data_IF_197376699235
#
_entry.id   IF_197376699235
#
_cell.length_a   1.000
_cell.length_b   1.000
_cell.length_c   1.000
_cell.angle_alpha   90.00
_cell.angle_beta   90.00
_cell.angle_gamma   90.00
#
_symmetry.space_group_name_H-M   'P 1'
#
loop_
_entity.id
_entity.type
_entity.pdbx_description
1 polymer ?
#
# COMPACT_ATOMS: atom_id res chain seq x y z
N UNK A 1 -16.65 9.44 6.05
CA UNK A 1 -14.86 9.14 6.27
C UNK A 1 -14.81 9.19 7.29
N UNK A 2 -14.29 7.98 8.40
CA UNK A 2 -13.51 7.89 9.67
C UNK A 2 -11.93 7.59 9.24
N UNK A 3 -11.57 8.36 10.35
CA UNK A 3 -9.80 8.35 10.53
C UNK A 3 -9.47 7.11 11.20
N UNK A 4 -8.73 6.46 10.48
CA UNK A 4 -7.97 5.34 11.29
C UNK A 4 -7.79 5.83 13.02
N UNK A 5 -8.47 4.89 13.70
CA UNK A 5 -8.09 4.80 14.76
C UNK A 5 -6.59 4.31 15.57
N UNK A 6 -6.48 5.26 16.63
CA UNK A 6 -5.07 5.23 17.31
C UNK A 6 -4.30 3.45 17.69
N UNK A 7 -5.69 2.83 18.06
CA UNK A 7 -5.55 1.70 18.21
C UNK A 7 -4.45 1.04 16.71
N UNK A 8 -5.64 0.97 15.91
CA UNK A 8 -4.91 0.91 14.52
C UNK A 8 -3.73 0.97 14.12
N UNK A 9 -3.58 2.74 14.33
CA UNK A 9 -2.25 3.06 13.81
C UNK A 9 -1.04 3.13 14.85
N UNK A 10 -1.12 2.46 16.36
CA UNK A 10 0.00 1.85 16.95
C UNK A 10 0.15 0.41 16.27
N UNK A 11 -0.82 -0.48 15.61
CA UNK A 11 -0.10 -1.75 15.21
C UNK A 11 0.18 -1.81 14.02
N UNK A 12 -0.10 -1.06 13.18
CA UNK A 12 0.15 -1.12 11.78
C UNK A 12 1.07 0.24 10.88
N UNK A 13 0.73 1.86 11.55
CA UNK A 13 1.53 2.38 10.76
C UNK A 13 2.99 2.60 11.32
N UNK A 14 2.63 2.95 12.89
CA UNK A 14 4.04 3.31 13.87
C UNK A 14 5.13 2.12 13.73
N UNK A 15 4.79 1.03 13.78
CA UNK A 15 5.58 -0.24 13.47
C UNK A 15 6.23 -0.07 12.09
N UNK A 16 5.55 0.32 11.00
CA UNK A 16 6.23 0.23 9.78
C UNK A 16 7.36 1.10 10.25
N UNK A 17 7.59 2.07 10.42
CA UNK A 17 8.26 3.49 10.84
C UNK A 17 9.68 2.66 11.62
N UNK A 18 9.28 2.19 12.65
CA UNK A 18 10.40 1.09 13.22
C UNK A 18 11.17 0.14 11.90
N UNK A 19 10.12 -0.45 11.71
CA UNK A 19 11.17 -1.83 10.69
C UNK A 19 11.58 -0.86 9.62
N UNK A 20 11.09 0.20 8.89
CA UNK A 20 12.33 0.71 7.96
C UNK A 20 13.48 1.18 8.61
N UNK A 21 13.55 2.20 9.77
CA UNK A 21 14.60 2.59 10.29
C UNK A 21 15.46 1.48 10.77
N UNK A 22 15.12 0.11 11.48
CA UNK A 22 16.06 -0.84 11.19
C UNK A 22 16.84 -1.51 10.00
N UNK A 23 15.91 -1.62 9.28
CA UNK A 23 16.31 -1.74 7.54
C UNK A 23 17.22 -1.08 7.10
N UNK A 24 16.89 0.16 7.45
CA UNK A 24 18.25 1.02 6.85
C UNK A 24 19.05 0.63 7.59
N UNK A 25 19.50 0.54 9.17
CA UNK A 25 20.80 0.55 9.91
C UNK A 25 21.47 -1.26 9.77
N UNK A 26 20.48 -1.82 8.99
CA UNK A 26 21.28 -3.31 8.86
C UNK A 26 20.70 -4.12 10.04
N UNK A 27 19.80 -4.05 10.73
CA UNK A 27 19.63 -4.47 12.07
C UNK A 27 18.54 -5.50 12.34
N UNK A 28 18.11 -6.20 10.91
CA UNK A 28 17.21 -7.07 10.70
C UNK A 28 17.87 -8.00 11.20
N UNK A 29 17.55 -9.08 12.41
CA UNK A 29 18.35 -10.04 12.87
C UNK A 29 17.43 -11.11 13.21
N UNK A 30 15.94 -11.29 12.95
CA UNK A 30 15.27 -12.23 12.98
C UNK A 30 14.37 -12.35 11.88
N UNK A 31 14.37 -12.96 10.96
CA UNK A 31 13.96 -12.52 10.03
C UNK A 31 12.23 -13.51 9.97
N UNK A 32 11.86 -14.51 11.28
CA UNK A 32 10.83 -14.77 11.02
C UNK A 32 10.02 -13.85 11.28
N UNK A 33 10.22 -13.16 12.50
CA UNK A 33 9.58 -11.70 13.40
C UNK A 33 9.36 -10.69 12.17
N UNK A 34 10.60 -10.41 10.86
CA UNK A 34 10.91 -9.49 9.93
C UNK A 34 9.62 -9.67 9.11
N UNK A 35 9.52 -11.44 8.68
CA UNK A 35 7.90 -11.54 7.93
C UNK A 35 6.33 -11.40 8.49
N UNK A 36 6.77 -11.44 10.07
CA UNK A 36 4.98 -11.39 10.40
C UNK A 36 4.71 -10.02 10.66
N UNK A 37 5.67 -8.71 9.95
CA UNK A 37 5.45 -6.84 9.83
C UNK A 37 4.87 -7.35 8.44
N UNK A 38 5.52 -7.69 7.83
CA UNK A 38 4.42 -7.75 6.45
C UNK A 38 2.77 -7.98 6.39
N UNK A 39 2.21 -9.00 7.33
CA UNK A 39 1.14 -8.82 7.71
C UNK A 39 0.21 -7.56 7.33
N UNK A 40 1.09 -6.31 8.41
CA UNK A 40 0.58 -5.27 8.57
C UNK A 40 0.52 -4.26 7.26
N UNK A 41 1.05 -4.76 6.11
CA UNK A 41 1.12 -4.14 4.48
C UNK A 41 0.38 -4.74 3.53
N UNK A 42 0.11 -6.26 4.44
CA UNK A 42 -0.28 -7.25 3.27
C UNK A 42 -1.54 -8.26 3.86
N UNK A 43 -3.05 -7.33 3.85
CA UNK A 43 -4.22 -7.51 3.83
C UNK A 43 -4.94 -8.44 2.82
N UNK A 44 -6.17 -9.12 3.45
CA UNK A 44 -6.76 -9.27 1.97
C UNK A 44 -7.69 -8.14 1.77
N UNK A 45 -7.91 -7.96 0.43
CA UNK A 45 -9.00 -6.90 0.10
C UNK A 45 -9.88 -7.98 -0.34
N UNK A 46 -11.37 -7.58 0.16
CA UNK A 46 -12.18 -8.55 -0.40
C UNK A 46 -13.12 -7.20 -0.76
N UNK A 47 -13.78 -7.97 -2.26
CA UNK A 47 -14.57 -7.38 -3.01
C UNK A 47 -15.54 -8.05 -3.56
N UNK A 48 -16.75 -7.37 -3.69
CA UNK A 48 -18.30 -8.60 -4.11
C UNK A 48 -19.16 -7.69 -5.10
N UNK A 49 -19.91 -8.36 -5.57
CA UNK A 49 -20.62 -7.46 -6.68
C UNK A 49 -21.63 -8.52 -7.23
N UNK A 50 -23.08 -7.80 -7.50
CA UNK A 50 -24.14 -8.87 -8.41
C UNK A 50 -23.60 -9.29 -9.48
N UNK A 51 -24.05 -10.54 -9.96
CA UNK A 51 -23.71 -10.74 -11.48
C UNK A 51 -25.21 -10.05 -12.67
N UNK A 52 -25.24 -10.44 -13.50
CA UNK A 52 -26.31 -10.31 -14.68
C UNK A 52 -27.45 -10.94 -14.01
N UNK A 53 -27.36 -12.34 -13.33
CA UNK A 53 -28.63 -13.13 -12.70
C UNK A 53 -28.19 -13.20 -11.41
N UNK A 54 -28.14 -11.51 -10.86
CA UNK A 54 -28.51 -11.46 -9.44
C UNK A 54 -27.95 -12.47 -8.02
N UNK A 55 -26.50 -13.02 -8.74
CA UNK A 55 -25.70 -13.83 -7.99
C UNK A 55 -24.59 -13.33 -7.05
N UNK A 56 -24.41 -13.01 -6.06
CA UNK A 56 -23.33 -12.77 -5.24
C UNK A 56 -21.89 -13.62 -5.73
N UNK A 57 -20.91 -12.46 -6.79
CA UNK A 57 -19.79 -12.25 -6.92
C UNK A 57 -18.77 -11.85 -5.81
N UNK A 58 -17.76 -12.79 -4.96
CA UNK A 58 -17.09 -12.17 -4.44
C UNK A 58 -15.38 -12.87 -4.83
N UNK A 59 -14.56 -11.71 -4.14
CA UNK A 59 -13.48 -11.90 -4.14
C UNK A 59 -12.18 -11.50 -3.30
N UNK A 60 -11.72 -12.30 -2.31
CA UNK A 60 -10.29 -12.12 -1.47
C UNK A 60 -9.26 -12.23 -1.86
N UNK A 61 -8.42 -10.96 -2.17
CA UNK A 61 -6.80 -10.84 -3.08
C UNK A 61 -6.19 -10.59 -1.91
N UNK A 62 -5.33 -11.33 -1.57
CA UNK A 62 -4.06 -10.31 -0.38
C UNK A 62 -3.22 -9.14 -1.42
N UNK A 63 -2.84 -7.95 -0.65
CA UNK A 63 -2.70 -6.67 -1.44
C UNK A 63 -1.52 -5.59 -0.88
N UNK A 64 -0.78 -5.27 -1.21
CA UNK A 64 0.26 -4.19 -0.46
C UNK A 64 -0.86 -3.36 -0.45
N UNK A 65 -0.71 -2.67 0.82
CA UNK A 65 -1.80 -1.41 1.27
C UNK A 65 -0.57 -0.43 1.56
N UNK A 66 -1.10 1.06 1.42
CA UNK A 66 0.21 1.93 1.65
C UNK A 66 -0.67 3.23 2.41
N UNK A 67 -0.26 3.95 2.41
CA UNK A 67 -1.02 5.46 2.87
C UNK A 67 -0.83 6.55 1.76
N UNK A 68 -1.66 7.69 2.12
CA UNK A 68 -1.14 8.70 1.10
C UNK A 68 -1.56 9.98 1.96
N UNK A 69 -0.56 10.98 1.09
CA UNK A 69 -0.90 12.58 2.06
C UNK A 69 -1.81 13.05 1.88
N UNK A 70 -2.54 14.17 2.33
CA UNK A 70 -3.43 14.42 2.26
C UNK A 70 -3.40 15.65 1.28
N UNK A 71 -4.56 16.06 0.34
CA UNK A 71 -4.43 16.60 -1.26
C UNK A 71 -3.53 17.77 -1.38
N UNK A 72 -3.72 18.68 -0.22
CA UNK A 72 -3.03 20.05 -0.74
C UNK A 72 -1.11 19.29 -0.29
N UNK A 73 -0.67 18.67 0.06
CA UNK A 73 0.93 18.13 -0.27
C UNK A 73 0.79 16.57 -1.02
N UNK A 74 -0.01 16.22 -1.94
CA UNK A 74 0.20 15.62 -3.27
C UNK A 74 1.28 16.06 -4.16
N UNK A 75 1.19 16.88 -4.95
CA UNK A 75 1.94 17.93 -5.82
C UNK A 75 3.48 17.98 -5.41
N UNK A 76 3.87 18.40 -3.72
CA UNK A 76 5.03 18.97 -3.55
C UNK A 76 5.77 17.22 -3.18
N UNK A 77 4.99 16.09 -3.25
CA UNK A 77 5.64 14.67 -2.68
C UNK A 77 5.70 13.59 -3.95
N UNK A 78 4.96 14.08 -5.12
CA UNK A 78 4.75 13.49 -6.28
C UNK A 78 6.38 14.05 -7.20
N UNK A 79 6.53 15.35 -7.03
CA UNK A 79 7.94 15.74 -6.93
C UNK A 79 9.21 15.35 -6.78
N UNK A 80 8.86 15.28 -5.63
CA UNK A 80 9.90 14.11 -4.65
C UNK A 80 10.09 12.85 -5.18
N UNK A 81 9.18 12.08 -5.42
CA UNK A 81 9.21 10.91 -6.01
C UNK A 81 9.71 10.44 -7.21
N UNK A 82 9.31 11.23 -8.29
CA UNK A 82 9.96 11.27 -9.64
C UNK A 82 11.15 11.62 -9.65
N UNK A 83 11.71 12.81 -8.81
CA UNK A 83 13.39 12.73 -9.22
C UNK A 83 13.97 12.11 -8.52
N UNK A 84 13.99 10.71 -7.67
CA UNK A 84 13.82 9.88 -7.15
C UNK A 84 14.03 8.61 -8.71
N UNK A 85 13.07 8.20 -9.22
CA UNK A 85 13.01 7.38 -10.15
C UNK A 85 13.37 8.00 -11.31
N UNK A 86 13.75 9.34 -11.70
CA UNK A 86 14.32 9.60 -12.77
C UNK A 86 15.82 9.17 -12.77
N UNK A 87 16.05 9.59 -11.59
CA UNK A 87 17.75 9.01 -11.15
C UNK A 87 18.42 8.01 -11.52
N UNK A 88 16.78 7.04 -11.53
CA UNK A 88 17.20 5.10 -11.36
C UNK A 88 16.96 5.63 -12.91
N UNK A 89 16.15 5.88 -13.74
CA UNK A 89 15.38 5.88 -15.41
C UNK A 89 17.41 6.16 -16.12
N UNK A 90 17.45 7.16 -15.86
CA UNK A 90 19.05 7.30 -16.28
C UNK A 90 19.80 6.37 -16.08
N UNK A 91 20.56 5.98 -15.15
CA UNK A 91 21.30 5.09 -14.72
C UNK A 91 20.97 3.16 -15.47
N UNK A 92 19.91 3.02 -14.99
CA UNK A 92 18.77 1.75 -15.94
C UNK A 92 19.19 1.77 -17.62
N UNK A 93 19.28 2.68 -17.82
CA UNK A 93 19.52 2.48 -19.63
C UNK A 93 21.05 2.72 -20.13
N UNK A 94 21.62 2.97 -18.90
CA UNK A 94 23.24 2.69 -19.41
C UNK A 94 23.83 0.61 -18.82
N UNK A 95 23.10 0.34 -17.60
CA UNK A 95 23.38 -0.91 -17.44
C UNK A 95 22.17 -2.08 -17.93
N UNK A 96 21.00 -1.72 -18.83
CA UNK A 96 20.38 -2.46 -18.99
C UNK A 96 20.53 -3.98 -19.33
N UNK A 97 22.07 -4.09 -20.28
CA UNK A 97 22.12 -5.34 -21.01
C UNK A 97 22.95 -6.10 -19.89
N UNK A 98 23.31 -5.43 -19.06
CA UNK A 98 24.34 -5.93 -17.83
C UNK A 98 23.60 -6.63 -16.66
N UNK A 99 23.02 -7.92 -16.35
CA UNK A 99 22.67 -8.37 -15.17
C UNK A 99 23.33 -7.94 -13.46
N UNK A 100 24.73 -7.99 -13.59
CA UNK A 100 25.21 -8.14 -12.53
C UNK A 100 24.98 -6.22 -12.08
N UNK A 101 25.45 -5.67 -13.23
CA UNK A 101 25.00 -3.85 -12.56
C UNK A 101 23.87 -3.44 -12.23
N UNK A 102 22.70 -4.19 -12.82
CA UNK A 102 21.29 -4.48 -12.31
C UNK A 102 20.82 -4.58 -11.02
N UNK A 103 21.81 -6.28 -10.40
CA UNK A 103 21.32 -5.62 -9.32
C UNK A 103 21.45 -4.68 -8.46
N UNK A 104 22.42 -4.44 -8.60
CA UNK A 104 23.26 -3.53 -7.97
C UNK A 104 22.65 -2.10 -8.10
N UNK A 105 22.33 -1.72 -9.28
CA UNK A 105 21.08 -0.66 -9.32
C UNK A 105 19.90 -0.82 -8.62
N UNK A 106 19.68 -1.79 -8.69
CA UNK A 106 18.01 -2.24 -7.80
C UNK A 106 18.42 -2.16 -6.32
N UNK A 107 19.41 -2.60 -5.95
CA UNK A 107 19.61 -2.97 -4.29
C UNK A 107 20.39 -1.35 -4.07
N UNK A 108 20.16 -0.13 -4.68
CA UNK A 108 20.97 1.12 -4.44
C UNK A 108 19.48 1.89 -4.17
N UNK A 109 18.87 1.27 -5.44
CA UNK A 109 17.26 2.17 -5.75
C UNK A 109 16.79 1.95 -4.68
N UNK A 110 16.74 0.84 -4.39
CA UNK A 110 15.48 0.31 -2.53
C UNK A 110 16.23 0.92 -1.98
N UNK A 111 17.37 1.16 -0.97
CA UNK A 111 18.20 1.90 -0.47
C UNK A 111 17.74 3.17 -0.18
N UNK A 112 17.58 4.37 -1.58
CA UNK A 112 17.32 5.71 -1.23
C UNK A 112 15.79 5.31 -1.32
N UNK A 113 15.23 4.87 -1.49
CA UNK A 113 13.49 4.50 -1.76
C UNK A 113 13.17 4.44 0.00
N UNK A 114 13.98 3.38 0.44
CA UNK A 114 13.59 3.21 1.80
C UNK A 114 13.65 4.65 2.71
N UNK A 115 14.79 5.05 2.56
CA UNK A 115 14.72 6.62 3.14
C UNK A 115 13.95 7.52 2.85
N UNK A 116 13.72 7.69 1.18
CA UNK A 116 12.43 8.90 1.32
C UNK A 116 10.96 8.14 1.53
N UNK A 117 10.61 7.07 1.81
CA UNK A 117 9.33 6.28 2.12
C UNK A 117 9.97 6.84 4.38
N UNK A 118 10.67 6.43 4.79
CA UNK A 118 10.78 7.15 5.86
C UNK A 118 10.69 8.89 6.25
N UNK A 119 11.05 9.22 5.42
CA UNK A 119 11.10 10.88 5.67
C UNK A 119 10.27 11.44 5.10
N UNK A 120 8.91 10.79 4.05
CA UNK A 120 7.97 11.39 3.32
C UNK A 120 6.56 10.44 3.97
N UNK A 121 6.96 9.25 3.85
CA UNK A 121 5.36 8.47 4.29
C UNK A 121 5.02 8.02 5.66
N UNK A 122 6.04 7.26 6.36
CA UNK A 122 5.88 7.00 7.72
C UNK A 122 6.88 7.81 8.70
N UNK A 123 6.15 8.74 8.81
CA UNK A 123 6.34 10.18 9.79
C UNK A 123 6.46 9.88 11.34
N UNK A 124 7.04 10.35 12.25
CA UNK A 124 6.57 10.50 13.28
C UNK A 124 5.26 10.92 13.81
N UNK A 125 4.92 11.07 15.15
CA UNK A 125 3.22 10.97 14.95
C UNK A 125 2.61 12.47 14.90
N UNK A 126 3.23 13.36 15.31
CA UNK A 126 3.14 14.74 15.64
C UNK A 126 3.06 15.13 13.37
N UNK A 127 3.68 15.05 12.84
CA UNK A 127 4.19 15.15 11.63
C UNK A 127 2.91 14.48 10.63
N UNK A 128 2.55 12.85 10.80
CA UNK A 128 2.08 12.28 10.19
C UNK A 128 0.11 12.75 10.55
N UNK A 129 0.00 13.17 11.65
CA UNK A 129 -1.29 13.48 11.83
C UNK A 129 -1.67 14.95 10.79
N UNK A 130 -0.47 15.77 10.50
CA UNK A 130 -0.74 16.96 9.81
C UNK A 130 -0.62 16.80 8.04
N UNK A 131 0.02 15.44 8.18
CA UNK A 131 0.65 15.24 6.31
C UNK A 131 0.20 13.83 5.80
N UNK A 132 -0.62 13.20 6.70
CA UNK A 132 -0.59 12.06 6.46
C UNK A 132 -2.85 11.84 6.28
N UNK A 133 -3.21 11.59 5.29
CA UNK A 133 -4.44 11.24 5.11
C UNK A 133 -4.94 9.72 6.16
N UNK A 134 -5.10 9.49 6.89
CA UNK A 134 -5.58 8.57 7.80
C UNK A 134 -6.61 8.33 7.69
N UNK A 135 -7.78 8.62 6.77
CA UNK A 135 -8.99 8.71 6.28
C UNK A 135 -8.93 7.61 5.04
N UNK A 136 -8.26 7.26 4.20
CA UNK A 136 -7.19 6.72 3.24
C UNK A 136 -6.50 5.12 3.18
N UNK A 137 -6.42 4.40 2.94
CA UNK A 137 -5.68 3.54 2.65
C UNK A 137 -5.60 3.38 0.96
N UNK A 138 -3.79 2.96 0.72
CA UNK A 138 -4.17 3.15 -1.27
C UNK A 138 -3.12 1.64 -1.75
N UNK A 139 -3.64 1.08 -2.98
CA UNK A 139 -2.93 0.23 -3.61
C UNK A 139 -2.66 0.05 -4.75
N UNK A 140 -2.10 -0.58 -5.30
CA UNK A 140 -2.09 -0.77 -6.60
C UNK A 140 -2.60 -2.22 -7.57
N UNK A 141 -3.27 -1.96 -8.43
CA UNK A 141 -3.50 -2.85 -9.46
C UNK A 141 -2.61 -3.63 -10.50
N UNK A 142 -2.03 -4.39 -9.56
CA UNK A 142 -0.56 -4.75 -10.45
C UNK A 142 -0.90 -5.97 -11.45
N UNK A 143 -1.93 -6.71 -10.92
CA UNK A 143 -2.84 -8.23 -11.92
C UNK A 143 -3.45 -7.72 -12.91
N UNK A 144 -4.09 -6.45 -13.07
CA UNK A 144 -4.59 -6.01 -14.33
C UNK A 144 -4.27 -6.28 -15.88
N UNK A 145 -2.86 -5.68 -16.04
CA UNK A 145 -1.73 -6.18 -16.71
C UNK A 145 -1.07 -7.19 -17.28
N UNK A 146 -1.02 -8.07 -16.12
CA UNK A 146 -0.63 -9.42 -16.01
C UNK A 146 -1.78 -10.50 -16.94
N UNK A 147 -1.24 -11.00 -18.04
CA UNK A 147 -1.75 -11.83 -19.48
C UNK A 147 -2.75 -12.97 -18.62
N UNK A 148 -1.78 -13.74 -18.10
CA UNK A 148 -2.79 -14.76 -16.96
C UNK A 148 -3.45 -14.82 -15.93
N UNK A 149 -3.57 -13.28 -15.28
CA UNK A 149 -4.21 -12.89 -14.38
C UNK A 149 -5.45 -13.02 -14.06
N UNK A 150 -6.32 -13.33 -13.23
CA UNK A 150 -7.60 -13.51 -13.21
C UNK A 150 -8.77 -12.61 -13.61
N UNK A 151 -7.92 -11.08 -13.15
CA UNK A 151 -8.69 -9.75 -13.13
C UNK A 151 -9.91 -9.67 -12.03
N UNK A 152 -10.24 -10.36 -11.21
CA UNK A 152 -11.53 -10.14 -10.29
C UNK A 152 -11.66 -9.28 -9.14
N UNK A 153 -10.53 -9.01 -8.93
CA UNK A 153 -10.83 -7.24 -8.44
C UNK A 153 -11.01 -6.09 -9.26
N UNK A 154 -10.52 -5.90 -10.23
CA UNK A 154 -10.84 -5.61 -11.16
C UNK A 154 -12.43 -5.53 -11.99
N UNK A 155 -12.35 -6.16 -12.38
CA UNK A 155 -13.59 -6.69 -12.51
C UNK A 155 -15.39 -6.52 -11.80
N UNK A 156 -14.48 -6.76 -10.36
CA UNK A 156 -15.64 -6.58 -9.77
C UNK A 156 -15.82 -4.93 -8.85
N UNK A 157 -14.43 -4.86 -8.89
CA UNK A 157 -14.53 -2.83 -8.47
C UNK A 157 -15.33 -2.18 -9.54
N UNK A 158 -15.23 -2.25 -10.86
CA UNK A 158 -15.89 -1.87 -12.00
C UNK A 158 -17.52 -1.85 -11.62
N UNK A 159 -18.33 -2.63 -11.11
CA UNK A 159 -19.51 -2.95 -10.60
C UNK A 159 -19.78 -2.42 -9.22
N UNK A 160 -18.71 -2.73 -8.26
CA UNK A 160 -19.23 -2.06 -6.95
C UNK A 160 -18.31 -1.61 -6.16
N UNK A 161 -17.98 -0.67 -5.69
CA UNK A 161 -17.24 0.15 -5.12
C UNK A 161 -17.00 -0.32 -3.52
N UNK A 162 -17.78 -0.77 -2.90
CA UNK A 162 -18.01 -1.36 -1.81
C UNK A 162 -16.76 -2.86 -1.42
N UNK A 163 -16.33 -2.17 -0.16
CA UNK A 163 -15.14 -3.40 -0.07
C UNK A 163 -14.79 -3.46 1.56
N UNK A 164 -14.17 -4.27 2.21
CA UNK A 164 -13.76 -4.45 3.01
C UNK A 164 -12.49 -4.76 2.87
N UNK A 165 -11.30 -4.60 3.67
CA UNK A 165 -9.94 -5.24 4.30
C UNK A 165 -10.07 -5.66 4.95
N UNK A 166 -9.61 -6.83 5.32
CA UNK A 166 -9.30 -7.60 6.24
C UNK A 166 -7.69 -7.73 6.45
N UNK A 167 -7.01 -7.47 8.28
CA UNK A 167 -5.62 -7.45 8.67
C UNK A 167 -5.67 -8.70 9.39
N UNK A 168 -4.84 -9.33 9.43
CA UNK A 168 -4.59 -10.76 10.22
C UNK A 168 -2.88 -11.32 10.57
N UNK A 169 -2.44 -10.46 12.00
CA UNK A 169 -1.05 -10.65 12.20
C UNK A 169 -1.54 -12.60 13.38
N UNK A 170 -0.82 -12.98 12.86
CA UNK A 170 -1.03 -14.71 13.78
C UNK A 170 -0.08 -14.17 15.30
N UNK A 171 -0.68 -14.46 16.56
CA UNK A 171 -1.69 -15.32 16.50
C UNK A 171 -3.43 -14.79 16.92
N UNK A 172 -3.22 -13.64 16.97
CA UNK A 172 -4.95 -13.29 17.55
C UNK A 172 -4.80 -11.92 16.97
N UNK A 173 -4.12 -10.78 16.28
CA UNK A 173 -4.32 -9.40 15.86
C UNK A 173 -5.21 -9.42 14.66
N UNK A 174 -6.67 -9.07 14.56
CA UNK A 174 -7.21 -9.34 13.25
C UNK A 174 -8.15 -7.63 13.19
N UNK A 175 -8.09 -6.91 12.40
CA UNK A 175 -8.97 -5.85 12.12
C UNK A 175 -9.75 -5.68 10.63
N UNK A 176 -10.94 -5.10 10.69
CA UNK A 176 -11.45 -5.46 9.91
C UNK A 176 -11.95 -3.71 9.22
N UNK A 177 -11.39 -3.69 7.95
CA UNK A 177 -11.71 -1.59 7.76
C UNK A 177 -12.62 -2.04 6.57
N UNK A 178 -14.05 -1.20 6.48
CA UNK A 178 -15.18 -1.06 5.73
C UNK A 178 -15.44 0.37 5.06
N UNK A 179 -15.24 0.08 4.20
CA UNK A 179 -15.15 1.37 2.73
C UNK A 179 -15.85 1.11 1.27
N UNK A 180 -15.34 2.10 0.79
CA UNK A 180 -15.76 2.80 -0.55
C UNK A 180 -14.09 2.70 -1.10
N UNK A 181 -14.23 2.02 -2.32
CA UNK A 181 -12.80 2.22 -3.55
C UNK A 181 -13.24 3.16 -4.36
N UNK A 182 -12.16 3.89 -4.81
CA UNK A 182 -12.59 4.97 -5.87
C UNK A 182 -11.25 4.48 -6.77
N UNK A 183 -11.02 4.09 -8.13
CA UNK A 183 -10.33 4.04 -9.14
C UNK A 183 -9.72 5.46 -9.95
N UNK A 184 -8.47 5.16 -9.86
CA UNK A 184 -7.69 6.13 -10.63
C UNK A 184 -6.62 5.71 -11.44
N UNK A 185 -6.74 6.23 -12.45
CA UNK A 185 -5.96 5.47 -13.54
C UNK A 185 -5.16 7.02 -14.17
N UNK A 186 -5.35 8.31 -14.39
CA UNK A 186 -4.56 9.29 -14.53
C UNK A 186 -5.05 10.28 -13.92
N UNK A 187 -4.84 10.31 -12.61
CA UNK A 187 -4.28 11.56 -11.76
C UNK A 187 -3.39 11.56 -10.78
N UNK A 188 -3.55 12.22 -9.69
CA UNK A 188 -2.63 12.84 -9.07
C UNK A 188 -2.78 11.82 -7.87
N UNK A 189 -3.78 10.99 -7.34
CA UNK A 189 -3.61 9.94 -6.88
C UNK A 189 -2.95 8.55 -7.34
N UNK A 190 -2.90 8.20 -8.87
CA UNK A 190 -2.36 7.32 -9.71
C UNK A 190 -0.87 7.52 -9.24
N UNK A 191 -0.86 9.11 -9.33
CA UNK A 191 0.74 9.36 -10.41
C UNK A 191 1.52 9.14 -8.79
N UNK A 192 1.17 9.26 -7.79
CA UNK A 192 1.74 9.41 -6.28
C UNK A 192 1.76 8.32 -5.88
N UNK A 193 0.61 6.86 -5.96
CA UNK A 193 0.95 5.87 -5.04
C UNK A 193 2.00 5.08 -6.25
N UNK A 194 1.34 5.22 -6.95
CA UNK A 194 2.44 4.33 -8.20
C UNK A 194 3.92 4.92 -8.02
N UNK A 195 4.50 5.87 -7.79
CA UNK A 195 5.46 6.76 -7.17
C UNK A 195 6.25 6.00 -6.04
N UNK A 196 5.33 6.13 -4.72
CA UNK A 196 5.60 5.54 -3.64
C UNK A 196 5.65 4.20 -3.91
N UNK A 197 5.26 3.42 -4.93
CA UNK A 197 5.65 2.15 -4.58
C UNK A 197 6.59 1.89 -5.07
N UNK A 198 7.07 2.87 -6.70
CA UNK A 198 8.06 2.35 -7.15
C UNK A 198 9.13 3.15 -6.97
N UNK A 199 9.14 3.55 -5.40
CA UNK A 199 10.23 4.40 -4.97
C UNK A 199 11.01 3.24 -4.08
N UNK A 200 10.71 2.02 -3.89
CA UNK A 200 11.11 1.26 -3.38
C UNK A 200 11.25 0.03 -4.21
N UNK A 201 10.31 -0.30 -5.35
CA UNK A 201 10.43 -1.79 -6.07
C UNK A 201 10.31 -0.79 -7.80
N UNK A 202 11.72 -0.53 -7.97
CA UNK A 202 12.03 -0.32 -9.50
C UNK A 202 10.99 -0.39 -10.64
N UNK A 203 10.33 0.06 -11.44
CA UNK A 203 10.06 -0.51 -12.51
C UNK A 203 10.22 0.30 -13.89
N UNK A 204 10.74 0.11 -14.53
CA UNK A 204 10.84 0.45 -16.00
C UNK A 204 10.19 0.98 -16.76
N UNK A 205 10.45 1.83 -17.06
CA UNK A 205 8.83 3.39 -17.81
C UNK A 205 8.28 2.31 -18.92
N UNK A 206 9.19 1.43 -19.71
CA UNK A 206 7.62 -0.05 -20.32
C UNK A 206 7.11 -0.49 -19.43
N UNK A 207 7.47 -0.57 -18.61
CA UNK A 207 6.58 -1.47 -17.46
C UNK A 207 5.70 -0.91 -16.20
N UNK A 208 5.44 0.44 -16.64
CA UNK A 208 4.37 1.50 -16.04
C UNK A 208 3.10 1.81 -16.18
N UNK A 209 2.93 1.64 -17.58
CA UNK A 209 1.36 1.18 -18.12
C UNK A 209 1.07 0.36 -17.39
N UNK A 210 -0.83 1.15 -17.66
CA UNK A 210 -2.03 -0.01 -17.02
C UNK A 210 -1.90 -0.46 -15.38
N UNK A 211 -1.53 0.17 -14.68
CA UNK A 211 -1.73 0.38 -13.16
C UNK A 211 -2.22 0.70 -12.46
N UNK A 212 -3.73 0.49 -12.37
CA UNK A 212 -4.82 1.70 -12.24
C UNK A 212 -4.43 1.45 -10.29
N UNK A 213 -4.67 3.00 -9.46
CA UNK A 213 -4.62 2.78 -8.22
C UNK A 213 -5.95 2.68 -7.71
N UNK A 214 -6.22 1.92 -6.56
CA UNK A 214 -7.29 2.09 -5.63
C UNK A 214 -6.95 2.98 -4.82
N UNK A 215 -7.72 3.88 -4.02
CA UNK A 215 -7.94 4.63 -2.60
C UNK A 215 -9.00 4.28 -2.11
N UNK A 216 -8.86 3.50 -0.75
CA UNK A 216 -9.73 2.88 -0.11
C UNK A 216 -10.24 4.26 0.74
N UNK A 217 -11.48 4.55 0.78
CA UNK A 217 -11.57 5.19 1.78
C UNK A 217 -12.13 4.85 3.06
N UNK A 218 -12.06 4.82 3.67
CA UNK A 218 -12.27 4.37 5.25
C UNK A 218 -13.48 4.66 5.96
N UNK A 219 -15.12 3.64 6.33
CA UNK A 219 -16.12 4.55 6.39
C UNK A 219 -16.08 3.82 7.99
N UNK A 220 -15.86 2.75 8.13
CA UNK A 220 -15.66 1.58 9.35
C UNK A 220 -14.68 1.14 9.61
N UNK A 221 -14.10 1.15 11.78
CA UNK A 221 -13.09 0.53 11.36
C UNK A 221 -13.30 -0.36 12.85
N UNK A 222 -13.30 -2.20 12.20
CA UNK A 222 -13.67 -3.35 13.52
C UNK A 222 -11.99 -3.87 14.22
N UNK A 223 -12.38 -4.06 15.53
CA UNK A 223 -11.34 -4.64 16.18
C UNK A 223 -11.88 -6.47 16.45
N UNK A 224 -11.06 -7.29 15.60
CA UNK A 224 -11.48 -8.47 15.25
C UNK A 224 -11.08 -9.45 15.81
N UNK A 225 -9.97 -9.31 16.65
CA UNK A 225 -9.34 -10.18 17.14
C UNK A 225 -10.11 -10.19 18.65
N UNK A 226 -9.59 -11.91 18.74
CA UNK A 226 -10.30 -12.99 19.64
C UNK A 226 -9.81 -11.92 21.19
N UNK A 227 -10.40 -11.07 21.81
CA UNK A 227 -9.77 -11.16 23.06
C UNK A 227 -11.42 -9.70 23.56
N UNK A 228 -11.11 -10.05 24.71
CA UNK A 228 -12.82 -9.41 25.92
C UNK A 228 -13.16 -8.00 25.30
N UNK A 229 -11.31 -6.71 24.61
CA UNK A 229 -12.31 -5.89 23.91
C UNK A 229 -12.18 -5.55 22.29
N UNK A 230 -12.00 -6.96 21.69
CA UNK A 230 -12.49 -6.84 20.20
C UNK A 230 -13.44 -7.61 19.92
N UNK A 231 -13.42 -8.77 19.14
CA UNK A 231 -14.87 -9.72 18.66
C UNK A 231 -15.70 -8.39 18.00
N UNK A 232 -15.11 -7.94 16.86
CA UNK A 232 -15.93 -7.42 15.94
C UNK A 232 -16.18 -6.04 16.91
N UNK A 233 -15.98 -5.53 17.49
CA UNK A 233 -16.03 -4.25 18.00
C UNK A 233 -15.47 -3.11 16.90
N UNK A 234 -16.79 -2.21 16.69
CA UNK A 234 -16.25 -1.16 16.31
C UNK A 234 -16.11 -0.02 16.96
N UNK A 235 -14.73 0.35 16.63
CA UNK A 235 -13.57 1.47 16.73
C UNK A 235 -13.69 2.77 15.90
N UNK A 236 -14.50 2.94 14.94
CA UNK A 236 -14.62 4.49 14.40
C UNK A 236 -15.97 3.84 13.12
#
# INVERSE_FOLDING_TARGET
MVKLPGKFLEWNYYPRRRLIEQMIKGEVRDYSRFFLEFTKHNPVLCTAALDENNKVEINGKVVGVGYVVKKKYLKKYIEIFENHLQKTDIAYEKVKGNKQELNGLYEEHSKRGLRLLLEHIYLERRKAEEIIDFEKLATVELAKRIPHSSKHTWKLVQRNKSACIVFFQPPSISYELKGLLSVHENDDYHKFVTLVHDAYHYTPLEFRSDRPVYIFHVLEVYDNSPSMHGFGKRIA
#
